data_IF_591283997517
#
_entry.id   IF_591283997517
#
_cell.length_a   1.000
_cell.length_b   1.000
_cell.length_c   1.000
_cell.angle_alpha   90.00
_cell.angle_beta   90.00
_cell.angle_gamma   90.00
#
_symmetry.space_group_name_H-M   'P 1'
#
loop_
_entity.id
_entity.type
_entity.pdbx_description
1 polymer ?
#
# COMPACT_ATOMS: atom_id res chain seq x y z
N UNK A 1 -85.27 -22.15 -70.18
CA UNK A 1 -84.68 -20.24 -70.26
C UNK A 1 -84.25 -19.86 -69.45
N UNK A 2 -85.42 -19.66 -68.12
CA UNK A 2 -85.74 -19.41 -66.74
C UNK A 2 -84.71 -19.69 -65.87
N UNK A 3 -84.32 -21.06 -65.64
CA UNK A 3 -83.94 -21.55 -64.67
C UNK A 3 -81.75 -21.42 -64.61
N UNK A 4 -81.71 -21.65 -66.28
CA UNK A 4 -80.10 -21.23 -66.34
C UNK A 4 -80.03 -19.60 -66.23
N UNK A 5 -80.71 -18.40 -66.08
CA UNK A 5 -80.91 -17.28 -66.13
C UNK A 5 -80.77 -16.91 -64.47
N UNK A 6 -81.45 -17.83 -63.66
CA UNK A 6 -81.35 -17.51 -62.51
C UNK A 6 -80.24 -18.30 -61.60
N UNK A 7 -80.05 -19.44 -62.12
CA UNK A 7 -78.49 -20.06 -62.01
C UNK A 7 -77.15 -18.75 -62.12
N UNK A 8 -77.30 -17.86 -63.09
CA UNK A 8 -76.37 -17.11 -64.06
C UNK A 8 -76.30 -16.51 -62.56
N UNK A 9 -77.32 -15.29 -62.62
CA UNK A 9 -77.35 -14.55 -60.92
C UNK A 9 -76.69 -15.09 -60.07
N UNK A 10 -77.15 -16.33 -59.48
CA UNK A 10 -76.86 -16.50 -57.89
C UNK A 10 -75.14 -17.14 -58.15
N UNK A 11 -74.87 -17.13 -59.35
CA UNK A 11 -73.23 -17.23 -59.96
C UNK A 11 -72.48 -15.62 -59.75
N UNK A 12 -73.33 -15.29 -59.85
CA UNK A 12 -72.81 -13.86 -60.07
C UNK A 12 -72.84 -13.32 -58.91
N UNK A 13 -73.87 -13.28 -58.08
CA UNK A 13 -73.50 -12.96 -56.20
C UNK A 13 -72.45 -13.18 -55.64
N UNK A 14 -72.48 -14.51 -55.66
CA UNK A 14 -71.42 -15.81 -55.22
C UNK A 14 -69.93 -15.40 -55.70
N UNK A 15 -70.09 -14.95 -56.89
CA UNK A 15 -68.55 -13.82 -57.37
C UNK A 15 -68.28 -12.63 -56.53
N UNK A 16 -69.36 -12.02 -56.91
CA UNK A 16 -69.22 -10.36 -56.16
C UNK A 16 -68.77 -10.77 -54.45
N UNK A 17 -69.79 -11.14 -54.04
CA UNK A 17 -68.71 -11.77 -52.91
C UNK A 17 -67.56 -12.27 -52.17
N UNK A 18 -67.01 -13.00 -53.23
CA UNK A 18 -65.85 -13.99 -53.26
C UNK A 18 -64.86 -12.86 -53.40
N UNK A 19 -65.36 -11.44 -54.50
CA UNK A 19 -64.36 -10.74 -55.07
C UNK A 19 -64.40 -9.24 -53.78
N UNK A 20 -65.20 -9.25 -53.20
CA UNK A 20 -65.40 -8.04 -51.99
C UNK A 20 -64.20 -8.76 -50.73
N UNK A 21 -64.46 -10.17 -50.60
CA UNK A 21 -63.52 -11.04 -49.48
C UNK A 21 -62.17 -10.51 -49.94
N UNK A 22 -61.83 -10.80 -50.79
CA UNK A 22 -60.58 -10.77 -51.03
C UNK A 22 -59.95 -9.52 -51.41
N UNK A 23 -60.77 -8.51 -51.55
CA UNK A 23 -60.31 -7.02 -51.41
C UNK A 23 -60.27 -6.54 -49.92
N UNK A 24 -60.85 -7.21 -49.48
CA UNK A 24 -60.79 -6.84 -48.30
C UNK A 24 -59.58 -7.58 -47.60
N UNK A 25 -59.20 -8.44 -47.42
CA UNK A 25 -57.89 -9.75 -47.38
C UNK A 25 -56.84 -8.95 -47.69
N UNK A 26 -56.87 -8.45 -49.52
CA UNK A 26 -56.00 -7.57 -49.76
C UNK A 26 -55.49 -6.36 -48.79
N UNK A 27 -56.31 -5.33 -48.95
CA UNK A 27 -56.35 -4.16 -47.99
C UNK A 27 -55.72 -4.58 -46.42
N UNK A 28 -56.27 -5.58 -45.92
CA UNK A 28 -55.43 -6.17 -44.59
C UNK A 28 -54.51 -6.50 -44.72
N UNK A 29 -54.21 -7.36 -45.72
CA UNK A 29 -52.84 -7.42 -46.08
C UNK A 29 -51.68 -6.74 -46.08
N UNK A 30 -52.25 -5.34 -47.37
CA UNK A 30 -51.49 -4.28 -47.48
C UNK A 30 -51.04 -3.52 -46.42
N UNK A 31 -52.22 -3.01 -45.14
CA UNK A 31 -51.96 -2.79 -44.27
C UNK A 31 -50.84 -2.80 -42.74
N UNK A 32 -51.13 -4.17 -43.13
CA UNK A 32 -49.87 -4.98 -42.35
C UNK A 32 -48.39 -4.91 -42.89
N UNK A 33 -48.55 -5.01 -44.41
CA UNK A 33 -47.17 -4.77 -44.92
C UNK A 33 -46.78 -3.15 -45.19
N UNK A 34 -47.40 -2.51 -44.66
CA UNK A 34 -46.65 -1.26 -44.30
C UNK A 34 -46.34 -1.19 -43.25
N UNK A 35 -47.43 -1.41 -42.37
CA UNK A 35 -46.74 -1.21 -40.62
C UNK A 35 -45.12 -2.00 -40.57
N UNK A 36 -45.01 -3.06 -40.96
CA UNK A 36 -43.93 -3.80 -40.55
C UNK A 36 -42.95 -3.14 -41.36
N UNK A 37 -43.08 -2.41 -43.14
CA UNK A 37 -41.79 -1.82 -43.42
C UNK A 37 -41.95 -0.80 -42.24
N UNK A 38 -42.79 0.17 -41.73
CA UNK A 38 -42.20 1.17 -41.04
C UNK A 38 -41.50 0.53 -39.86
N UNK A 39 -42.12 -0.53 -38.67
CA UNK A 39 -41.34 -1.11 -38.05
C UNK A 39 -39.39 -1.43 -38.67
N UNK A 40 -39.37 -1.86 -39.87
CA UNK A 40 -37.99 -2.38 -40.80
C UNK A 40 -37.50 -0.93 -40.69
N UNK A 41 -37.81 0.14 -41.06
CA UNK A 41 -37.39 1.13 -40.92
C UNK A 41 -36.82 1.94 -39.62
N UNK A 42 -37.34 2.04 -38.96
CA UNK A 42 -37.34 2.80 -37.55
C UNK A 42 -36.31 1.68 -36.84
N UNK A 43 -36.31 0.38 -37.07
CA UNK A 43 -35.29 -0.69 -36.54
C UNK A 43 -33.67 -0.35 -37.00
N UNK A 44 -34.17 0.11 -38.63
CA UNK A 44 -32.48 0.12 -38.85
C UNK A 44 -32.08 1.87 -39.07
N UNK A 45 -32.93 2.59 -38.53
CA UNK A 45 -32.45 3.81 -38.33
C UNK A 45 -31.97 3.85 -36.46
N UNK A 46 -32.67 3.13 -36.13
CA UNK A 46 -32.03 2.75 -34.43
C UNK A 46 -30.83 2.26 -34.59
N UNK A 47 -30.68 1.38 -35.31
CA UNK A 47 -29.33 0.54 -35.51
C UNK A 47 -28.01 1.10 -36.35
N UNK A 48 -28.28 2.19 -37.30
CA UNK A 48 -27.32 2.89 -37.33
C UNK A 48 -27.01 4.12 -36.48
N UNK A 49 -27.53 4.55 -35.92
CA UNK A 49 -27.58 5.52 -34.55
C UNK A 49 -26.98 4.69 -33.78
N UNK A 50 -27.12 3.48 -33.00
CA UNK A 50 -26.43 2.93 -32.37
C UNK A 50 -24.68 2.51 -32.84
N UNK A 51 -25.06 1.91 -33.91
CA UNK A 51 -23.49 1.99 -34.79
C UNK A 51 -22.57 3.11 -34.89
N UNK A 52 -23.15 4.22 -35.05
CA UNK A 52 -23.00 5.72 -35.23
C UNK A 52 -21.68 5.91 -33.46
N UNK A 53 -23.07 5.55 -32.49
CA UNK A 53 -22.22 5.84 -31.21
C UNK A 53 -21.19 4.85 -30.90
N UNK A 54 -21.37 3.56 -30.83
CA UNK A 54 -20.28 2.72 -30.73
C UNK A 54 -19.08 3.44 -31.16
N UNK A 55 -19.21 3.53 -32.66
CA UNK A 55 -17.57 3.79 -33.17
C UNK A 55 -17.30 4.80 -32.99
N UNK A 56 -18.20 6.13 -32.24
CA UNK A 56 -17.56 7.05 -31.87
C UNK A 56 -17.29 6.52 -30.30
N UNK A 57 -17.70 5.67 -29.30
CA UNK A 57 -16.76 5.57 -28.31
C UNK A 57 -16.00 4.62 -28.78
N UNK A 58 -16.01 3.72 -29.53
CA UNK A 58 -14.74 3.11 -30.09
C UNK A 58 -13.23 4.41 -29.81
N UNK A 59 -13.47 5.01 -31.34
CA UNK A 59 -12.65 6.11 -31.32
C UNK A 59 -12.01 6.77 -29.86
N UNK A 60 -13.15 6.91 -28.95
CA UNK A 60 -12.56 7.86 -28.00
C UNK A 60 -11.66 6.76 -27.04
N UNK A 61 -11.97 5.57 -26.79
CA UNK A 61 -10.93 4.48 -26.02
C UNK A 61 -9.78 4.29 -26.53
N UNK A 62 -9.49 4.49 -28.14
CA UNK A 62 -8.27 4.18 -28.91
C UNK A 62 -7.47 5.45 -27.91
N UNK A 63 -8.53 6.96 -28.28
CA UNK A 63 -7.26 7.82 -27.75
C UNK A 63 -7.06 8.12 -26.57
N UNK A 64 -8.03 7.36 -25.55
CA UNK A 64 -7.70 7.35 -24.11
C UNK A 64 -6.41 6.49 -24.06
N UNK A 65 -6.50 5.00 -24.49
CA UNK A 65 -5.20 4.08 -24.21
C UNK A 65 -3.81 4.78 -24.90
N UNK A 66 -3.71 5.41 -25.89
CA UNK A 66 -2.90 6.05 -26.30
C UNK A 66 -2.34 7.17 -25.19
N UNK A 67 -3.23 8.09 -24.96
CA UNK A 67 -2.79 9.02 -23.51
C UNK A 67 -2.29 8.47 -22.80
N UNK A 68 -2.68 7.30 -21.99
CA UNK A 68 -2.39 6.24 -20.88
C UNK A 68 -1.01 5.96 -21.24
N UNK A 69 -0.47 5.63 -22.56
CA UNK A 69 0.82 4.61 -22.59
C UNK A 69 1.59 6.32 -22.59
N UNK A 70 1.19 7.28 -23.09
CA UNK A 70 1.89 8.31 -22.84
C UNK A 70 2.38 8.71 -21.75
N UNK A 71 1.44 8.95 -20.89
CA UNK A 71 1.60 9.05 -19.27
C UNK A 71 2.34 8.10 -18.74
N UNK A 72 2.07 6.98 -18.86
CA UNK A 72 2.77 5.92 -18.29
C UNK A 72 4.42 5.71 -18.73
N UNK A 73 4.99 5.75 -19.50
CA UNK A 73 6.37 6.20 -20.22
C UNK A 73 6.76 7.86 -19.34
N UNK A 74 5.78 9.10 -19.92
CA UNK A 74 6.16 9.91 -18.79
C UNK A 74 6.85 9.79 -16.98
N UNK A 75 5.85 9.08 -16.71
CA UNK A 75 5.91 9.22 -15.45
C UNK A 75 7.02 7.97 -15.03
N UNK A 76 7.00 6.74 -15.60
CA UNK A 76 8.57 6.42 -15.90
C UNK A 76 9.70 6.70 -15.61
N UNK A 77 10.00 7.65 -16.89
CA UNK A 77 10.73 8.53 -17.00
C UNK A 77 11.16 9.66 -15.82
N UNK A 78 10.18 10.08 -15.39
CA UNK A 78 10.31 10.73 -14.60
C UNK A 78 10.87 10.45 -13.17
N UNK A 79 10.26 9.07 -12.99
CA UNK A 79 10.77 8.18 -11.78
C UNK A 79 12.63 7.90 -11.87
N UNK A 80 13.15 7.50 -12.96
CA UNK A 80 14.08 7.51 -13.61
C UNK A 80 14.86 8.63 -13.23
N UNK A 81 14.51 9.59 -13.38
CA UNK A 81 15.04 11.08 -13.34
C UNK A 81 15.57 11.90 -12.02
N UNK A 82 13.94 11.37 -11.22
CA UNK A 82 14.34 11.12 -9.48
C UNK A 82 15.27 10.58 -9.15
N UNK A 83 15.12 9.29 -9.12
CA UNK A 83 15.94 8.37 -8.91
C UNK A 83 17.62 8.65 -8.99
N UNK A 84 18.12 9.37 -10.25
CA UNK A 84 19.48 9.23 -10.41
C UNK A 84 20.14 11.03 -9.75
N UNK A 85 19.24 11.76 -9.49
CA UNK A 85 18.97 12.76 -8.84
C UNK A 85 19.05 12.52 -7.73
N UNK A 86 18.07 12.06 -6.52
CA UNK A 86 18.58 11.65 -5.28
C UNK A 86 19.98 10.99 -4.96
N UNK A 87 20.18 9.85 -6.17
CA UNK A 87 21.92 9.68 -6.14
C UNK A 87 22.73 10.33 -6.12
N UNK A 88 23.07 11.29 -7.28
CA UNK A 88 23.64 12.92 -7.35
C UNK A 88 23.77 13.57 -5.78
N UNK A 89 22.16 13.60 -5.16
CA UNK A 89 22.20 14.28 -3.98
C UNK A 89 23.09 13.50 -2.57
N UNK A 90 22.91 12.31 -2.65
CA UNK A 90 23.74 11.68 -1.81
C UNK A 90 25.00 11.40 -2.15
N UNK A 91 25.84 11.08 -3.63
CA UNK A 91 27.25 11.52 -3.84
C UNK A 91 28.01 12.71 -3.43
N UNK A 92 26.64 13.92 -3.60
CA UNK A 92 27.48 15.01 -3.43
C UNK A 92 27.70 15.69 -1.73
N UNK A 93 26.54 14.94 -1.06
CA UNK A 93 26.78 15.66 0.48
C UNK A 93 28.01 13.39 0.96
N UNK A 94 28.13 12.88 0.33
CA UNK A 94 29.26 12.20 0.78
C UNK A 94 30.78 12.81 0.25
N UNK A 95 30.91 13.40 -0.64
CA UNK A 95 31.62 14.44 -1.10
C UNK A 95 32.06 15.08 -0.15
N UNK A 96 30.91 15.99 0.55
CA UNK A 96 30.97 17.07 1.47
C UNK A 96 31.24 16.25 2.75
N UNK A 97 30.90 15.46 3.03
CA UNK A 97 31.73 14.81 4.45
C UNK A 97 33.05 14.39 4.47
N UNK A 98 33.30 13.97 2.90
CA UNK A 98 34.79 13.64 2.86
C UNK A 98 35.46 15.04 3.16
N UNK A 99 35.26 15.99 2.13
CA UNK A 99 36.28 17.62 2.54
C UNK A 99 36.48 17.92 3.72
N UNK A 100 35.21 17.67 4.36
CA UNK A 100 35.09 18.46 5.61
C UNK A 100 36.33 17.33 6.86
N UNK A 101 36.12 16.23 6.73
CA UNK A 101 37.02 14.88 6.98
C UNK A 101 38.50 15.42 6.68
N UNK A 102 38.76 15.58 5.44
CA UNK A 102 40.05 15.82 4.34
C UNK A 102 40.10 16.47 4.33
N UNK A 103 40.71 18.05 4.87
CA UNK A 103 40.40 19.23 4.11
C UNK A 103 41.71 19.13 3.63
N UNK A 104 42.64 18.80 3.58
CA UNK A 104 43.46 18.59 3.01
C UNK A 104 43.62 18.08 1.70
N UNK A 105 42.76 17.41 1.27
CA UNK A 105 42.08 17.09 0.22
C UNK A 105 41.40 17.79 -0.85
N UNK A 106 41.15 19.24 -0.10
CA UNK A 106 40.87 19.73 -1.30
C UNK A 106 42.03 20.72 -1.68
N UNK A 107 41.95 20.78 -3.23
CA UNK A 107 43.14 21.82 -3.87
C UNK A 107 43.08 23.04 -3.24
N UNK A 108 41.94 23.64 -3.31
CA UNK A 108 41.43 25.17 -3.19
C UNK A 108 41.70 25.68 -1.52
N UNK A 109 41.95 24.54 -0.63
CA UNK A 109 41.70 24.64 1.12
C UNK A 109 43.64 25.49 1.43
N UNK A 110 44.55 25.09 0.59
CA UNK A 110 45.54 25.96 0.54
C UNK A 110 45.07 27.45 0.97
N UNK A 111 45.31 28.30 2.30
CA UNK A 111 44.68 29.92 2.19
C UNK A 111 45.82 30.75 1.52
N UNK A 112 45.46 30.71 0.09
CA UNK A 112 46.09 31.71 -1.10
C UNK A 112 45.65 32.98 -0.16
N UNK A 113 46.18 33.92 0.44
CA UNK A 113 45.82 35.20 0.64
C UNK A 113 46.07 36.33 -0.26
N UNK A 114 44.70 36.52 -0.56
CA UNK A 114 44.42 37.80 -1.44
C UNK A 114 45.41 38.63 -1.36
N UNK A 115 45.70 39.18 -0.12
CA UNK A 115 46.61 40.04 -0.06
C UNK A 115 45.41 41.19 0.67
N UNK A 116 44.42 41.09 1.07
CA UNK A 116 43.35 41.75 1.38
C UNK A 116 42.72 40.70 2.42
N UNK A 117 42.97 41.14 3.65
CA UNK A 117 42.93 40.90 5.30
C UNK A 117 41.48 40.70 5.55
N UNK A 118 40.54 41.29 4.90
CA UNK A 118 39.21 41.98 5.21
C UNK A 118 38.51 40.28 4.39
N UNK A 119 38.75 40.71 3.17
CA UNK A 119 38.30 39.37 2.79
C UNK A 119 38.43 38.68 2.89
N UNK A 120 39.95 38.01 3.12
CA UNK A 120 40.60 36.30 3.76
C UNK A 120 39.76 35.92 5.01
N UNK A 121 39.34 37.32 5.55
CA UNK A 121 38.66 36.69 7.18
C UNK A 121 37.24 36.59 6.78
N UNK A 122 36.67 37.23 6.42
CA UNK A 122 35.17 37.34 5.88
C UNK A 122 35.10 35.31 4.78
N UNK A 123 35.92 34.75 4.10
CA UNK A 123 36.48 34.04 3.63
C UNK A 123 36.36 32.58 4.71
N UNK A 124 37.47 33.03 5.25
CA UNK A 124 37.39 31.93 6.69
C UNK A 124 36.39 32.15 7.54
N UNK A 125 35.48 33.26 7.89
CA UNK A 125 34.37 33.12 8.58
C UNK A 125 33.63 32.05 8.14
N UNK A 126 33.50 32.30 6.82
CA UNK A 126 31.95 31.19 6.49
C UNK A 126 32.51 30.16 6.18
N UNK A 127 33.65 29.78 5.98
CA UNK A 127 34.06 28.33 5.78
C UNK A 127 34.09 27.76 7.47
N UNK A 128 34.48 28.25 8.30
CA UNK A 128 34.38 28.19 9.85
C UNK A 128 32.51 27.84 10.42
N UNK A 129 31.75 28.74 9.39
CA UNK A 129 30.76 28.86 10.00
C UNK A 129 29.67 27.20 9.79
N UNK A 130 30.54 26.85 7.86
CA UNK A 130 30.07 25.63 7.89
C UNK A 130 30.37 24.62 8.55
N UNK A 131 31.80 24.37 9.15
CA UNK A 131 32.27 23.32 9.65
C UNK A 131 31.40 23.47 10.89
N UNK A 132 31.47 24.40 11.89
CA UNK A 132 30.85 23.95 12.94
C UNK A 132 29.10 23.45 12.71
N UNK A 133 28.85 24.21 11.42
CA UNK A 133 27.38 23.14 11.16
C UNK A 133 27.12 21.36 11.08
N UNK A 134 28.74 21.41 10.28
CA UNK A 134 28.64 19.86 10.39
C UNK A 134 28.88 19.18 11.13
N UNK A 135 29.46 19.86 12.11
CA UNK A 135 29.87 19.21 13.55
C UNK A 135 28.99 18.83 14.91
N UNK A 136 28.21 20.04 14.83
CA UNK A 136 26.77 20.03 15.57
C UNK A 136 25.97 19.27 15.33
N UNK A 137 25.83 19.35 13.63
CA UNK A 137 24.92 17.98 13.26
C UNK A 137 25.61 16.48 13.18
N UNK A 138 26.87 16.00 13.48
CA UNK A 138 27.43 14.95 13.70
C UNK A 138 27.16 14.71 15.50
N UNK A 139 28.05 15.34 16.26
CA UNK A 139 27.91 15.55 17.84
C UNK A 139 25.98 15.44 18.03
N UNK A 140 25.35 15.80 17.28
CA UNK A 140 23.70 15.56 17.68
C UNK A 140 23.36 14.67 17.31
N UNK A 141 24.04 13.44 16.63
CA UNK A 141 23.49 12.09 15.97
C UNK A 141 24.72 11.29 16.46
N UNK A 142 25.82 11.40 17.18
CA UNK A 142 26.89 10.51 18.12
C UNK A 142 25.77 10.59 19.12
N UNK A 143 25.45 12.09 20.08
CA UNK A 143 24.19 11.67 21.12
C UNK A 143 23.30 11.12 21.22
N UNK A 144 22.31 10.88 20.03
CA UNK A 144 21.62 10.49 19.66
C UNK A 144 21.56 8.32 19.63
N UNK A 145 22.69 8.26 19.37
CA UNK A 145 23.26 7.13 19.25
C UNK A 145 23.79 6.53 20.86
N UNK A 146 24.45 7.46 20.79
CA UNK A 146 24.71 6.96 22.86
C UNK A 146 23.44 6.40 23.31
N UNK A 147 22.29 7.65 23.16
CA UNK A 147 21.29 7.72 24.38
C UNK A 147 20.78 6.51 24.24
N UNK A 148 20.72 5.81 22.79
CA UNK A 148 20.39 4.59 22.51
C UNK A 148 21.36 2.93 22.53
N UNK A 149 22.29 3.42 23.32
CA UNK A 149 23.12 2.98 23.47
C UNK A 149 22.93 2.44 25.00
N UNK A 150 22.69 3.54 25.56
CA UNK A 150 22.21 3.38 27.00
C UNK A 150 21.35 2.60 27.82
N UNK A 151 20.17 3.11 26.81
CA UNK A 151 18.84 2.44 26.75
C UNK A 151 18.97 1.17 26.69
N UNK A 152 19.52 0.48 25.89
CA UNK A 152 19.83 -0.78 25.23
C UNK A 152 20.11 -1.00 26.48
N UNK A 153 21.49 -0.86 27.47
CA UNK A 153 22.34 -1.02 28.22
C UNK A 153 21.45 -1.37 29.42
N UNK A 154 20.42 -0.33 29.87
CA UNK A 154 19.20 -0.27 31.06
C UNK A 154 18.40 -1.57 31.05
N UNK A 155 17.78 -1.85 29.91
CA UNK A 155 16.93 -3.03 29.40
C UNK A 155 17.77 -4.21 29.67
N UNK A 156 18.97 -4.12 29.33
CA UNK A 156 19.83 -5.54 29.16
C UNK A 156 19.93 -5.81 30.95
N UNK A 157 20.39 -4.59 31.58
CA UNK A 157 20.53 -4.59 32.64
C UNK A 157 19.11 -5.49 33.60
N UNK A 158 17.76 -4.73 33.21
CA UNK A 158 16.95 -5.12 34.31
C UNK A 158 16.57 -7.09 33.60
N UNK A 159 17.11 -7.35 32.71
CA UNK A 159 16.44 -8.77 31.66
C UNK A 159 17.16 -9.55 32.44
N UNK A 160 19.13 -9.21 32.57
CA UNK A 160 19.47 -10.08 33.32
C UNK A 160 18.79 -10.32 34.71
N UNK A 161 18.50 -9.13 35.62
CA UNK A 161 18.45 -9.22 36.86
C UNK A 161 16.49 -9.87 37.18
N UNK A 162 16.19 -9.99 36.00
CA UNK A 162 15.01 -10.65 35.90
C UNK A 162 15.05 -11.99 35.83
N UNK A 163 16.03 -12.63 34.93
CA UNK A 163 16.55 -14.29 34.67
C UNK A 163 17.34 -14.35 35.83
N UNK A 164 17.91 -13.98 36.66
CA UNK A 164 18.94 -14.36 38.07
C UNK A 164 17.99 -14.28 38.90
N UNK A 165 16.84 -13.88 38.81
CA UNK A 165 15.68 -13.78 39.96
C UNK A 165 14.86 -15.04 39.51
N UNK A 166 14.76 -15.09 38.58
CA UNK A 166 14.13 -16.65 38.10
C UNK A 166 14.44 -17.55 38.03
N UNK A 167 15.71 -17.53 38.32
CA UNK A 167 16.98 -18.71 38.15
C UNK A 167 16.65 -19.26 39.64
N UNK A 168 16.92 -18.38 40.61
CA UNK A 168 17.03 -18.58 42.15
C UNK A 168 15.94 -18.84 42.54
N UNK A 169 14.57 -18.55 42.46
CA UNK A 169 13.19 -18.94 42.69
C UNK A 169 13.21 -20.61 41.76
N UNK A 170 13.59 -20.75 41.01
CA UNK A 170 13.75 -22.35 40.26
C UNK A 170 14.67 -23.30 41.40
N UNK A 171 15.42 -22.63 41.80
CA UNK A 171 16.31 -23.27 42.47
C UNK A 171 16.03 -23.69 44.31
N UNK A 172 15.58 -22.52 45.17
CA UNK A 172 14.92 -22.92 46.16
C UNK A 172 13.68 -22.93 46.27
N UNK A 173 13.29 -23.55 44.77
CA UNK A 173 11.80 -24.43 44.78
C UNK A 173 12.47 -25.92 44.81
N UNK A 174 13.54 -26.33 44.99
CA UNK A 174 13.85 -27.70 44.67
C UNK A 174 13.82 -28.27 45.99
N UNK A 175 14.61 -27.69 46.75
CA UNK A 175 15.16 -28.31 48.08
C UNK A 175 13.99 -28.30 48.72
N UNK A 176 13.29 -29.34 49.01
CA UNK A 176 12.59 -29.52 50.10
C UNK A 176 11.39 -30.77 50.56
N UNK A 177 12.51 -31.76 50.52
CA UNK A 177 11.90 -33.12 51.12
C UNK A 177 13.28 -33.95 52.13
N UNK A 178 13.39 -33.30 53.69
CA UNK A 178 12.83 -34.12 54.23
C UNK A 178 12.54 -33.81 55.69
N UNK A 179 11.26 -34.40 56.15
CA UNK A 179 10.20 -34.05 57.06
C UNK A 179 11.11 -33.92 58.38
N UNK A 180 10.95 -33.16 59.67
CA UNK A 180 10.49 -33.49 60.82
C UNK A 180 9.50 -32.42 61.58
N UNK A 181 8.90 -33.28 62.53
CA UNK A 181 7.59 -32.68 63.11
C UNK A 181 8.19 -31.53 64.15
N UNK A 182 7.57 -30.55 63.79
CA UNK A 182 6.64 -29.68 65.42
C UNK A 182 5.80 -28.85 65.09
N UNK A 183 4.72 -28.64 66.03
CA UNK A 183 3.58 -27.83 66.10
C UNK A 183 4.29 -26.41 66.45
N UNK A 184 3.40 -25.44 65.52
CA UNK A 184 2.48 -24.21 66.27
C UNK A 184 2.18 -23.55 65.04
N UNK A 185 1.30 -22.97 65.69
CA UNK A 185 0.18 -22.04 64.63
C UNK A 185 0.20 -20.33 64.41
N UNK A 186 -0.82 -19.80 63.50
CA UNK A 186 -0.60 -19.14 62.05
C UNK A 186 -0.37 -17.62 62.35
N UNK A 187 -0.02 -17.14 61.30
CA UNK A 187 -0.52 -15.90 60.50
C UNK A 187 0.27 -15.77 59.36
N UNK A 188 -0.25 -14.71 58.23
CA UNK A 188 0.18 -13.68 57.18
C UNK A 188 0.97 -14.39 56.21
N UNK A 189 0.03 -15.39 55.47
CA UNK A 189 0.37 -15.20 54.03
C UNK A 189 -0.84 -14.66 52.67
N UNK A 190 -0.30 -13.36 52.42
CA UNK A 190 -1.30 -13.03 51.38
C UNK A 190 -1.32 -11.94 50.82
N UNK A 191 -0.05 -11.40 50.89
CA UNK A 191 0.68 -9.82 50.42
C UNK A 191 1.31 -10.87 49.04
N UNK A 192 2.18 -11.49 48.95
CA UNK A 192 3.29 -11.80 48.68
C UNK A 192 2.90 -12.14 47.05
N UNK A 193 2.04 -13.02 46.62
CA UNK A 193 1.05 -13.47 45.32
C UNK A 193 0.51 -11.93 44.42
N UNK A 194 0.44 -11.24 45.25
CA UNK A 194 -0.42 -10.31 43.96
C UNK A 194 0.67 -9.37 43.04
N UNK A 195 1.94 -9.43 44.03
CA UNK A 195 2.44 -8.12 43.38
C UNK A 195 2.98 -8.95 41.34
N UNK A 196 3.27 -10.25 41.81
CA UNK A 196 3.55 -11.20 41.08
C UNK A 196 3.07 -11.49 39.54
N UNK A 197 1.64 -11.19 39.82
CA UNK A 197 1.02 -11.52 38.73
C UNK A 197 0.95 -10.36 37.83
N UNK A 198 0.90 -9.18 38.38
CA UNK A 198 1.12 -7.85 37.73
C UNK A 198 2.19 -7.17 37.23
N UNK A 199 2.66 -7.61 37.43
CA UNK A 199 4.47 -7.50 36.74
C UNK A 199 4.72 -8.66 35.49
N UNK A 200 4.31 -9.72 35.57
CA UNK A 200 3.95 -10.71 34.01
C UNK A 200 2.94 -10.61 33.02
N UNK A 201 1.90 -9.89 33.44
CA UNK A 201 1.15 -9.39 32.37
C UNK A 201 1.31 -8.09 31.49
N UNK A 202 2.16 -6.91 32.08
CA UNK A 202 2.71 -6.22 31.20
C UNK A 202 4.13 -6.46 30.51
N UNK A 203 4.72 -8.13 30.41
CA UNK A 203 5.38 -8.19 29.79
C UNK A 203 4.83 -8.63 28.58
N UNK A 204 3.84 -8.87 28.47
CA UNK A 204 2.92 -9.54 27.51
C UNK A 204 2.73 -8.65 26.36
N UNK A 205 2.26 -7.35 27.15
CA UNK A 205 1.35 -6.28 25.55
C UNK A 205 2.65 -5.65 25.22
N UNK A 206 3.77 -5.45 25.48
CA UNK A 206 5.47 -4.66 25.27
C UNK A 206 6.04 -5.82 24.09
N UNK A 207 5.82 -6.81 23.84
CA UNK A 207 5.74 -8.10 23.43
C UNK A 207 5.76 -7.82 21.34
N UNK A 208 4.37 -7.34 21.49
CA UNK A 208 3.70 -7.04 20.19
C UNK A 208 4.48 -5.89 19.43
N UNK A 209 5.52 -5.44 19.73
CA UNK A 209 6.16 -4.43 18.51
C UNK A 209 7.94 -4.62 18.48
N UNK A 210 8.29 -6.06 18.85
CA UNK A 210 9.78 -6.03 18.53
C UNK A 210 10.06 -7.26 17.98
N UNK A 211 10.03 -7.78 16.66
CA UNK A 211 10.42 -8.64 15.70
C UNK A 211 10.72 -9.55 16.36
N UNK A 212 10.38 -11.06 15.61
CA UNK A 212 11.09 -12.03 14.79
C UNK A 212 12.03 -13.40 15.07
N UNK A 213 12.89 -12.49 15.85
CA UNK A 213 13.93 -13.59 16.36
C UNK A 213 14.00 -14.07 17.33
N UNK A 214 13.43 -13.92 18.95
CA UNK A 214 13.26 -14.42 19.75
C UNK A 214 12.50 -15.86 19.90
N UNK A 215 11.73 -15.85 18.64
CA UNK A 215 11.18 -17.39 18.85
C UNK A 215 11.76 -18.51 18.53
N UNK A 216 12.65 -18.04 17.93
CA UNK A 216 13.75 -19.62 18.00
C UNK A 216 14.27 -20.01 18.82
N UNK A 217 15.17 -19.36 19.86
CA UNK A 217 15.24 -19.74 20.92
C UNK A 217 14.50 -20.52 21.80
N UNK A 218 13.09 -20.71 22.15
CA UNK A 218 12.37 -20.82 22.57
C UNK A 218 12.14 -22.47 22.34
N UNK A 219 12.04 -23.00 20.70
CA UNK A 219 12.04 -23.60 20.54
C UNK A 219 13.12 -25.32 20.56
N UNK A 220 14.47 -24.29 20.35
CA UNK A 220 15.64 -25.66 20.68
C UNK A 220 15.53 -25.67 22.10
N UNK A 221 15.22 -25.07 22.97
CA UNK A 221 14.72 -25.37 24.40
C UNK A 221 14.32 -26.82 24.71
N UNK A 222 13.57 -27.09 23.76
CA UNK A 222 12.02 -28.04 24.15
C UNK A 222 12.77 -29.15 23.46
N UNK A 223 13.72 -29.18 22.20
CA UNK A 223 14.52 -30.16 21.31
C UNK A 223 15.10 -31.40 22.33
N UNK A 224 16.01 -30.17 23.06
CA UNK A 224 17.16 -31.21 23.51
C UNK A 224 16.66 -31.55 25.39
N UNK A 225 15.70 -31.80 25.73
CA UNK A 225 14.87 -32.63 27.04
C UNK A 225 13.29 -33.56 27.01
N UNK A 226 13.60 -34.39 25.47
CA UNK A 226 13.55 -36.06 25.49
C UNK A 226 14.57 -36.54 25.55
#
# INVERSE_FOLDING_TARGET
MHSKQKFLVERVDALDEENEQLQRQLAESEEKQSELHGQIRQMSEKREQLQATLDQQQDSCVKLQKDKETLSTKISNLANTVAELKQHIKACAERERLLVAFPDLNPQTQPQSTGNVTLDMEEQFKANCCRIQVLEQENSTLHRSLLKLKEKAELNKVTVSCVINCTMQMFEGRSGRIQKHHRSHPDNKSITQNIHRHQCANFSSSKSRLNNTSCSLYILCHIYLV
#
